data_IF_118509128870
#
_entry.id   IF_118509128870
#
_cell.length_a   1.000
_cell.length_b   1.000
_cell.length_c   1.000
_cell.angle_alpha   90.00
_cell.angle_beta   90.00
_cell.angle_gamma   90.00
#
_symmetry.space_group_name_H-M   'P 1'
#
loop_
_entity.id
_entity.type
_entity.pdbx_description
1 polymer ?
#
# COMPACT_ATOMS: atom_id res chain seq x y z
N UNK A 1 23.57 24.97 0.01
CA UNK A 1 22.97 24.15 -1.42
C UNK A 1 22.13 25.07 -2.10
N UNK A 2 22.29 25.32 -3.28
CA UNK A 2 21.60 26.16 -4.08
C UNK A 2 20.34 25.22 -4.69
N UNK A 3 19.90 25.96 -5.46
CA UNK A 3 18.18 25.53 -5.75
C UNK A 3 18.42 24.25 -6.90
N UNK A 4 19.85 25.08 -7.82
CA UNK A 4 20.20 24.11 -8.41
C UNK A 4 20.89 22.38 -8.03
N UNK A 5 21.30 22.46 -6.71
CA UNK A 5 22.01 21.46 -6.30
C UNK A 5 20.57 20.48 -6.70
N UNK A 6 19.49 20.88 -5.60
CA UNK A 6 18.47 20.22 -4.86
C UNK A 6 17.76 19.54 -6.12
N UNK A 7 17.50 20.23 -6.94
CA UNK A 7 17.13 20.01 -8.64
C UNK A 7 17.83 18.99 -9.05
N UNK A 8 19.26 18.47 -9.40
CA UNK A 8 19.98 17.98 -9.66
C UNK A 8 19.95 16.49 -8.80
N UNK A 9 19.77 16.66 -7.39
CA UNK A 9 19.54 15.45 -6.86
C UNK A 9 18.10 14.87 -6.89
N UNK A 10 17.27 15.82 -7.42
CA UNK A 10 15.63 15.55 -7.30
C UNK A 10 15.62 14.50 -8.51
N UNK A 11 16.21 15.08 -9.82
CA UNK A 11 15.96 14.15 -10.77
C UNK A 11 16.75 12.65 -11.23
N UNK A 12 18.28 13.01 -10.26
CA UNK A 12 18.90 11.71 -10.14
C UNK A 12 18.16 10.19 -9.63
N UNK A 13 17.18 10.82 -8.55
CA UNK A 13 16.19 9.79 -8.15
C UNK A 13 14.91 9.04 -9.23
N UNK A 14 15.28 7.92 -8.82
CA UNK A 14 14.77 6.52 -9.55
C UNK A 14 13.29 6.64 -9.45
N UNK A 15 12.97 7.75 -8.41
CA UNK A 15 11.23 7.55 -7.69
C UNK A 15 10.98 9.06 -8.18
N UNK A 16 9.52 9.00 -8.01
CA UNK A 16 8.71 10.42 -8.48
C UNK A 16 8.80 11.07 -7.21
N UNK A 17 9.92 12.36 -7.40
CA UNK A 17 9.85 12.79 -6.13
C UNK A 17 9.70 14.11 -5.98
N UNK A 18 8.66 15.02 -5.39
CA UNK A 18 8.41 16.43 -4.76
C UNK A 18 9.15 17.13 -3.62
N UNK A 19 9.49 18.46 -3.94
CA UNK A 19 10.22 18.98 -3.16
C UNK A 19 9.10 20.39 -2.36
N UNK A 20 8.72 20.47 -1.04
CA UNK A 20 8.06 20.97 -0.61
C UNK A 20 8.73 21.88 0.35
N UNK A 21 8.22 23.42 0.73
CA UNK A 21 9.11 24.51 1.45
C UNK A 21 8.13 24.32 2.38
N UNK A 22 8.50 24.88 3.97
CA UNK A 22 7.67 25.36 5.06
C UNK A 22 6.65 26.32 4.84
N UNK A 23 6.42 26.84 4.26
CA UNK A 23 5.42 27.70 3.37
C UNK A 23 4.31 27.05 2.55
N UNK A 24 4.58 25.75 2.15
CA UNK A 24 3.51 24.80 1.53
C UNK A 24 3.30 24.49 0.23
N UNK A 25 4.36 25.67 -0.22
CA UNK A 25 4.65 25.03 -1.52
C UNK A 25 5.47 24.06 -2.86
N UNK A 26 5.17 23.67 -3.70
CA UNK A 26 6.17 22.88 -4.35
C UNK A 26 7.08 23.76 -4.88
N UNK A 27 8.73 23.47 -4.47
CA UNK A 27 9.28 24.01 -4.97
C UNK A 27 10.06 23.22 -6.08
N UNK A 28 9.88 21.80 -5.98
CA UNK A 28 10.55 20.84 -7.42
C UNK A 28 10.25 19.62 -7.44
N UNK A 29 9.70 19.64 -8.51
CA UNK A 29 8.99 17.94 -8.90
C UNK A 29 10.04 17.32 -9.97
N UNK A 30 10.70 16.04 -9.79
CA UNK A 30 11.36 15.40 -10.93
C UNK A 30 10.28 14.87 -12.18
N UNK A 31 10.98 14.46 -13.11
CA UNK A 31 10.05 14.20 -14.27
C UNK A 31 8.96 13.28 -13.62
N UNK A 32 9.84 12.15 -13.37
CA UNK A 32 8.52 11.08 -13.04
C UNK A 32 7.39 11.44 -11.94
N UNK A 33 7.83 12.44 -10.84
CA UNK A 33 6.85 12.97 -10.08
C UNK A 33 6.01 13.80 -11.35
N UNK A 34 6.57 14.56 -11.78
CA UNK A 34 5.52 15.36 -12.97
C UNK A 34 4.62 14.17 -13.93
N UNK A 35 4.86 13.44 -14.36
CA UNK A 35 4.48 12.68 -15.20
C UNK A 35 3.30 11.66 -14.05
N UNK A 36 3.44 11.51 -13.03
CA UNK A 36 2.14 11.33 -12.17
C UNK A 36 1.30 12.06 -11.84
N UNK A 37 1.86 13.57 -11.08
CA UNK A 37 0.98 14.92 -10.42
C UNK A 37 0.63 15.93 -11.53
N UNK A 38 1.05 15.94 -12.76
CA UNK A 38 0.61 16.42 -13.63
C UNK A 38 1.94 18.23 -13.63
N UNK A 39 1.30 18.20 -15.01
CA UNK A 39 2.27 19.78 -15.30
C UNK A 39 1.90 20.92 -14.66
N UNK A 40 2.79 21.99 -14.17
CA UNK A 40 2.42 23.22 -13.96
C UNK A 40 2.16 23.16 -12.21
N UNK A 41 2.76 22.12 -11.64
CA UNK A 41 2.47 22.18 -10.27
C UNK A 41 3.79 23.10 -9.21
N UNK A 42 4.58 23.27 -9.66
CA UNK A 42 5.73 23.98 -9.06
C UNK A 42 5.26 25.68 -8.91
N UNK A 43 5.69 25.98 -7.35
CA UNK A 43 5.12 27.30 -6.92
C UNK A 43 3.59 27.27 -6.57
N UNK A 44 3.17 25.89 -6.50
CA UNK A 44 1.63 25.66 -6.22
C UNK A 44 2.05 25.02 -4.54
N UNK A 45 0.49 25.15 -4.09
CA UNK A 45 0.20 24.14 -2.97
C UNK A 45 -0.08 22.46 -3.43
N UNK A 46 0.64 21.83 -2.46
CA UNK A 46 0.41 20.17 -3.10
C UNK A 46 -1.36 20.31 -3.31
N UNK A 47 -2.09 20.75 -2.38
CA UNK A 47 -3.10 20.32 -2.67
C UNK A 47 -4.06 20.32 -4.21
N UNK A 48 -3.15 21.05 -5.10
CA UNK A 48 -3.91 20.64 -6.29
C UNK A 48 -3.24 19.77 -6.93
N UNK A 49 -2.42 18.97 -6.37
CA UNK A 49 -1.91 18.07 -7.39
C UNK A 49 -2.33 16.63 -6.51
N UNK A 50 -1.64 17.16 -4.99
CA UNK A 50 -1.87 15.24 -3.77
C UNK A 50 -3.05 15.56 -4.09
N UNK A 51 -4.10 14.55 -4.19
CA UNK A 51 -5.20 14.25 -3.32
C UNK A 51 -5.78 13.53 -2.71
N UNK A 52 -4.28 13.39 -1.21
CA UNK A 52 -4.62 12.46 -0.49
C UNK A 52 -4.29 13.29 1.24
N UNK A 53 -5.14 13.21 1.52
CA UNK A 53 -5.52 14.35 3.24
C UNK A 53 -4.02 13.37 4.47
N UNK A 54 -4.31 12.23 4.13
CA UNK A 54 -3.10 11.82 4.83
C UNK A 54 -1.27 12.46 4.44
N UNK A 55 -1.13 12.42 3.28
CA UNK A 55 -0.04 12.97 2.74
C UNK A 55 -0.01 14.98 3.06
N UNK A 56 -0.63 15.42 2.47
CA UNK A 56 -0.77 16.68 3.24
C UNK A 56 -0.76 17.06 4.53
N UNK A 57 -1.27 15.99 5.30
CA UNK A 57 -1.37 16.06 6.60
C UNK A 57 0.29 15.93 7.53
N UNK A 58 1.01 14.73 6.12
CA UNK A 58 1.93 14.30 6.62
C UNK A 58 2.95 15.47 6.28
N UNK A 59 2.88 16.31 5.24
CA UNK A 59 3.69 17.27 4.76
C UNK A 59 3.70 18.55 5.63
N UNK A 60 2.54 18.97 6.29
CA UNK A 60 2.46 19.95 7.52
C UNK A 60 2.69 19.82 8.70
N UNK A 61 2.77 18.11 9.04
CA UNK A 61 3.42 17.89 10.27
C UNK A 61 4.70 17.54 10.18
N UNK A 62 5.80 17.46 8.90
CA UNK A 62 6.97 17.02 9.06
C UNK A 62 8.03 17.62 10.27
N UNK A 63 8.66 16.80 10.98
CA UNK A 63 9.47 17.73 11.81
C UNK A 63 11.35 17.31 11.18
N UNK A 64 12.09 18.03 11.04
CA UNK A 64 13.85 18.07 10.93
C UNK A 64 13.89 17.02 11.72
N UNK A 65 13.85 16.65 12.85
CA UNK A 65 14.43 15.55 13.45
C UNK A 65 13.26 14.35 14.33
N UNK A 66 12.23 14.84 12.86
CA UNK A 66 11.54 13.39 13.09
C UNK A 66 11.33 12.36 12.61
N UNK A 67 10.97 11.43 12.43
CA UNK A 67 11.45 9.81 11.49
C UNK A 67 10.52 10.58 10.28
N UNK A 68 10.85 10.10 8.90
CA UNK A 68 10.03 9.86 7.72
C UNK A 68 8.85 9.33 8.18
N UNK A 69 7.22 9.74 7.58
CA UNK A 69 6.13 9.87 7.55
C UNK A 69 5.10 9.40 6.47
N UNK A 70 4.94 7.80 6.44
CA UNK A 70 4.29 7.58 5.58
C UNK A 70 2.75 7.68 5.47
N UNK A 71 2.16 8.15 4.16
CA UNK A 71 0.75 8.27 3.83
C UNK A 71 0.81 7.50 2.66
N UNK A 72 -0.74 7.24 1.98
CA UNK A 72 -0.85 6.27 1.05
C UNK A 72 -1.89 7.39 0.47
N UNK A 73 -1.82 7.30 -0.85
CA UNK A 73 -2.36 7.98 -1.74
C UNK A 73 -3.01 7.03 -3.21
N UNK A 74 -3.90 7.11 -3.73
CA UNK A 74 -4.52 6.35 -4.29
C UNK A 74 -4.67 7.18 -5.42
N UNK A 75 -4.20 6.61 -6.76
CA UNK A 75 -4.68 7.39 -8.09
C UNK A 75 -5.02 6.46 -8.97
N UNK A 76 -6.21 7.39 -9.99
CA UNK A 76 -6.93 6.52 -10.34
C UNK A 76 -6.65 6.89 -12.32
N UNK A 77 -6.22 6.07 -13.06
CA UNK A 77 -5.32 6.15 -14.42
C UNK A 77 -5.84 4.96 -15.24
N UNK A 78 -6.84 5.47 -16.16
CA UNK A 78 -6.61 4.35 -17.83
C UNK A 78 -7.80 3.37 -17.03
N UNK A 79 -8.62 3.77 -16.08
CA UNK A 79 -9.46 2.36 -15.75
C UNK A 79 -8.77 1.66 -14.09
N UNK A 80 -7.32 1.94 -14.09
CA UNK A 80 -6.56 1.08 -13.41
C UNK A 80 -6.24 2.70 -11.79
N UNK A 81 -6.30 1.58 -10.57
CA UNK A 81 -6.22 1.73 -9.38
C UNK A 81 -4.34 1.76 -9.32
N UNK A 82 -4.02 2.91 -9.16
CA UNK A 82 -2.60 2.70 -8.77
C UNK A 82 -2.29 2.96 -6.88
N UNK A 83 -1.95 2.43 -5.91
CA UNK A 83 -1.85 3.12 -4.81
C UNK A 83 0.21 2.86 -4.83
N UNK A 84 -0.17 4.21 -4.23
CA UNK A 84 1.72 4.57 -3.81
C UNK A 84 1.78 4.54 -2.20
N UNK A 85 2.75 4.24 -1.72
CA UNK A 85 3.38 5.05 -0.21
C UNK A 85 4.00 6.25 -0.50
N UNK A 86 3.66 7.17 -0.01
CA UNK A 86 3.94 8.37 -0.01
C UNK A 86 5.31 8.77 1.26
N UNK A 87 6.59 8.77 1.09
CA UNK A 87 7.23 8.61 2.24
C UNK A 87 7.80 10.43 2.40
N UNK A 88 7.31 10.82 3.70
CA UNK A 88 7.38 12.48 3.44
C UNK A 88 8.42 12.79 4.43
N UNK A 89 9.22 13.63 4.48
CA UNK A 89 10.78 13.40 5.40
C UNK A 89 10.66 14.70 5.34
N UNK A 90 10.87 15.75 6.42
CA UNK A 90 11.53 17.00 6.59
C UNK A 90 13.36 16.76 6.54
N UNK A 91 13.93 17.72 5.53
CA UNK A 91 14.94 18.12 5.76
C UNK A 91 15.72 19.39 5.89
N UNK A 92 16.89 19.17 6.87
CA UNK A 92 16.74 20.27 7.86
C UNK A 92 16.55 21.75 7.50
N UNK A 93 16.93 22.00 6.33
CA UNK A 93 16.64 23.47 5.62
C UNK A 93 15.75 23.47 5.29
N UNK A 94 14.62 23.61 5.95
CA UNK A 94 13.00 24.35 5.82
C UNK A 94 12.31 23.81 4.67
N UNK A 95 13.32 22.31 3.87
CA UNK A 95 12.07 21.88 2.70
C UNK A 95 11.40 20.45 3.26
N UNK A 96 11.03 19.67 2.83
CA UNK A 96 10.53 18.74 3.13
C UNK A 96 10.17 17.99 1.67
N UNK A 97 10.79 16.62 1.99
CA UNK A 97 10.73 15.67 0.50
C UNK A 97 9.77 14.92 0.98
N UNK A 98 9.50 14.86 -0.51
CA UNK A 98 8.20 13.44 -0.51
C UNK A 98 8.49 12.89 -1.79
N UNK A 99 8.34 11.38 -1.31
CA UNK A 99 8.69 10.47 -2.64
C UNK A 99 7.27 9.15 -2.79
N UNK A 100 7.34 9.08 -3.97
CA UNK A 100 6.45 8.12 -4.03
C UNK A 100 6.66 6.71 -4.87
N UNK A 101 6.30 6.33 -3.39
CA UNK A 101 6.58 4.49 -4.28
C UNK A 101 5.46 3.78 -4.60
N UNK A 102 5.62 3.59 -5.82
CA UNK A 102 4.19 2.21 -6.10
C UNK A 102 4.34 0.98 -6.16
N UNK A 103 3.15 1.14 -5.49
CA UNK A 103 3.10 -0.33 -4.13
C UNK A 103 1.67 -1.38 -4.83
N UNK A 104 1.27 -1.00 -6.01
CA UNK A 104 -0.05 -1.24 -6.63
C UNK A 104 0.04 -3.15 -6.95
N UNK A 105 1.48 -3.25 -6.73
CA UNK A 105 1.86 -5.20 -7.58
C UNK A 105 1.64 -5.55 -6.12
N UNK A 106 2.25 -5.45 -5.30
CA UNK A 106 2.17 -6.09 -3.65
C UNK A 106 1.26 -5.80 -2.85
N UNK A 107 0.30 -4.71 -2.94
CA UNK A 107 -1.24 -4.95 -2.50
C UNK A 107 -1.83 -6.12 -3.48
N UNK A 108 -1.81 -6.07 -4.82
CA UNK A 108 -2.25 -7.17 -5.51
C UNK A 108 -2.01 -8.82 -5.05
N UNK A 109 -0.95 -8.90 -5.17
CA UNK A 109 -0.55 -9.80 -4.76
C UNK A 109 -1.07 -10.51 -3.30
N UNK A 110 -0.90 -9.58 -2.29
CA UNK A 110 -1.71 -9.53 -0.75
C UNK A 110 -3.23 -9.94 -1.11
N UNK A 111 -3.73 -9.13 -1.93
CA UNK A 111 -5.10 -9.58 -2.12
C UNK A 111 -5.57 -11.18 -2.31
N UNK A 112 -4.77 -11.48 -3.56
CA UNK A 112 -5.03 -12.69 -4.55
C UNK A 112 -4.33 -13.79 -3.46
N UNK A 113 -3.63 -13.30 -2.44
CA UNK A 113 -3.26 -14.72 -1.68
C UNK A 113 -4.34 -14.88 -0.77
N UNK A 114 -4.95 -13.63 0.30
CA UNK A 114 -6.04 -13.72 0.95
C UNK A 114 -7.06 -14.50 0.19
N UNK A 115 -7.45 -14.48 -0.68
CA UNK A 115 -8.60 -14.39 -1.59
C UNK A 115 -8.30 -15.95 -2.24
N UNK A 116 -7.23 -16.61 -2.33
CA UNK A 116 -6.41 -17.84 -2.21
C UNK A 116 -6.78 -18.55 -1.30
N UNK A 117 -6.05 -18.27 0.29
CA UNK A 117 -6.66 -18.98 1.26
C UNK A 117 -8.02 -19.00 1.98
N UNK A 118 -8.75 -18.01 1.47
CA UNK A 118 -10.23 -18.06 1.40
C UNK A 118 -11.05 -19.33 0.79
N UNK A 119 -10.73 -19.03 -0.29
CA UNK A 119 -11.28 -20.00 -1.30
C UNK A 119 -10.59 -20.97 -1.21
N UNK A 120 -9.68 -21.51 -0.64
CA UNK A 120 -9.05 -23.09 0.07
C UNK A 120 -9.82 -23.50 1.61
N UNK A 121 -10.16 -22.81 1.85
CA UNK A 121 -10.70 -22.69 3.45
C UNK A 121 -11.92 -23.62 3.27
N UNK A 122 -13.06 -22.52 1.98
CA UNK A 122 -13.97 -22.89 1.76
C UNK A 122 -14.31 -24.11 1.05
N UNK A 123 -13.42 -24.25 0.34
CA UNK A 123 -13.34 -25.50 -0.44
C UNK A 123 -13.02 -26.91 0.02
N UNK A 124 -12.48 -27.03 1.44
CA UNK A 124 -11.55 -27.95 2.26
C UNK A 124 -13.08 -28.43 3.55
N UNK A 125 -13.28 -27.43 3.67
CA UNK A 125 -14.44 -27.15 4.78
C UNK A 125 -16.09 -28.28 4.38
N UNK A 126 -16.06 -28.04 3.28
CA UNK A 126 -17.42 -28.91 2.60
C UNK A 126 -17.17 -30.47 2.66
N UNK A 127 -16.01 -30.67 2.02
CA UNK A 127 -15.48 -32.33 2.34
C UNK A 127 -15.03 -32.88 3.47
N UNK A 128 -14.70 -32.04 4.46
CA UNK A 128 -13.98 -31.99 5.52
C UNK A 128 -15.32 -32.93 6.29
N UNK A 129 -16.61 -31.57 6.17
CA UNK A 129 -17.41 -31.90 7.66
C UNK A 129 -18.55 -33.18 6.63
N UNK A 130 -18.44 -33.88 5.28
CA UNK A 130 -19.00 -34.88 5.06
C UNK A 130 -18.22 -35.91 5.48
N UNK A 131 -17.08 -35.91 5.50
CA UNK A 131 -16.18 -37.56 5.96
C UNK A 131 -15.70 -37.63 7.42
N UNK A 132 -16.41 -36.57 8.23
CA UNK A 132 -17.06 -35.94 9.51
C UNK A 132 -18.18 -36.97 9.69
N UNK A 133 -19.23 -36.53 9.10
CA UNK A 133 -20.03 -36.90 9.08
C UNK A 133 -20.67 -38.58 8.88
N UNK A 134 -19.75 -39.31 7.98
CA UNK A 134 -19.81 -41.23 7.56
C UNK A 134 -19.01 -41.45 8.55
N UNK A 135 -17.83 -40.38 9.34
CA UNK A 135 -17.03 -41.42 10.07
C UNK A 135 -18.06 -41.06 11.69
N UNK A 136 -18.90 -40.39 11.84
CA UNK A 136 -19.75 -40.18 12.64
C UNK A 136 -20.81 -41.34 12.83
N UNK A 137 -21.35 -41.58 11.66
CA UNK A 137 -22.59 -42.49 10.90
C UNK A 137 -21.76 -44.01 11.11
N UNK A 138 -20.68 -44.57 10.85
CA UNK A 138 -19.63 -45.61 10.71
C UNK A 138 -19.24 -45.91 12.49
N UNK A 139 -19.25 -44.88 13.52
CA UNK A 139 -18.82 -45.45 14.50
C UNK A 139 -20.81 -45.37 15.32
N UNK A 140 -21.88 -45.00 15.01
CA UNK A 140 -22.66 -45.21 15.12
C UNK A 140 -23.13 -46.66 15.19
N UNK A 141 -22.82 -47.13 13.65
CA UNK A 141 -23.66 -48.55 13.30
C UNK A 141 -22.37 -49.40 14.19
N UNK A 142 -21.15 -48.90 13.99
CA UNK A 142 -20.60 -50.12 14.93
C UNK A 142 -20.87 -50.30 16.31
N UNK A 143 -21.69 -49.22 16.82
CA UNK A 143 -21.60 -49.21 18.56
C UNK A 143 -23.17 -50.04 18.34
N UNK A 144 -23.96 -50.40 17.86
CA UNK A 144 -25.30 -51.43 17.70
C UNK A 144 -24.80 -52.57 17.31
N UNK A 145 -23.72 -52.89 16.80
CA UNK A 145 -23.77 -54.30 16.33
C UNK A 145 -22.26 -54.75 17.07
N UNK A 146 -22.22 -55.68 18.32
CA UNK A 146 -20.97 -55.77 18.81
C UNK A 146 -19.62 -57.25 17.79
N UNK A 147 -20.12 -57.71 17.19
CA UNK A 147 -18.89 -58.13 16.29
C UNK A 147 -17.91 -57.11 14.99
N UNK A 148 -18.57 -55.98 14.82
CA UNK A 148 -18.31 -54.87 13.95
C UNK A 148 -17.35 -53.70 15.60
N UNK A 149 -17.56 -53.77 16.36
CA UNK A 149 -16.80 -52.87 17.55
C UNK A 149 -14.94 -53.54 17.87
N UNK A 150 -14.99 -54.80 16.88
CA UNK A 150 -14.08 -55.66 17.32
C UNK A 150 -12.65 -55.21 15.87
N UNK A 151 -13.68 -54.77 14.43
CA UNK A 151 -12.97 -54.65 13.69
C UNK A 151 -12.13 -52.98 12.96
N UNK A 152 -12.92 -52.11 13.84
CA UNK A 152 -12.30 -50.82 13.93
C UNK A 152 -12.17 -49.78 14.97
#
# INVERSE_FOLDING_TARGET
MTDSELSRVLTGLPLPAMLVRNDERIVDCNSLCTGLLGEGIVGRHPAIAVRAPGVLEAISSAKPDGPPQEARMSLRRDGHEQVFQVTVSAQGTGLVLCVFRDISAEEKAGEMRRDFVANVSHELRTPLTALMGFIETLKHAARDDPKARDMF
#
